data_IF_647613764935
#
_entry.id   IF_647613764935
#
_cell.length_a   1.000
_cell.length_b   1.000
_cell.length_c   1.000
_cell.angle_alpha   90.00
_cell.angle_beta   90.00
_cell.angle_gamma   90.00
#
_symmetry.space_group_name_H-M   'P 1'
#
loop_
_entity.id
_entity.type
_entity.pdbx_description
1 polymer ?
#
# COMPACT_ATOMS: atom_id res chain seq x y z
N UNK A 1 9.59 -1.36 4.26
CA UNK A 1 10.04 -0.54 2.27
C UNK A 1 8.46 -0.64 1.82
N UNK A 2 7.67 -1.12 1.85
CA UNK A 2 6.40 -1.22 0.97
C UNK A 2 5.43 -1.39 1.60
N UNK A 3 5.70 -0.77 2.76
CA UNK A 3 4.43 -0.86 3.35
C UNK A 3 3.24 0.33 3.43
N UNK A 4 4.04 1.39 2.50
CA UNK A 4 2.86 2.64 1.78
C UNK A 4 2.32 1.96 0.21
N UNK A 5 2.68 1.22 -0.48
CA UNK A 5 2.15 0.92 -1.41
C UNK A 5 2.09 1.65 -2.62
N UNK A 6 1.00 2.65 -2.80
CA UNK A 6 0.80 3.66 -3.61
C UNK A 6 0.39 4.90 -2.66
N UNK A 7 0.32 5.10 -1.51
CA UNK A 7 -0.42 5.36 -0.55
C UNK A 7 0.53 6.68 0.19
N UNK A 8 0.15 8.08 -0.25
CA UNK A 8 1.20 9.20 0.60
C UNK A 8 0.83 9.41 1.66
N UNK A 9 1.75 8.13 2.64
CA UNK A 9 0.70 8.73 4.05
C UNK A 9 2.03 9.56 4.79
N UNK A 10 1.66 10.69 5.15
CA UNK A 10 2.52 11.70 6.08
C UNK A 10 3.22 11.33 6.92
N UNK A 11 3.15 10.41 7.92
CA UNK A 11 3.05 10.35 9.28
C UNK A 11 3.05 8.75 9.16
N UNK A 12 3.57 8.04 8.99
CA UNK A 12 3.89 6.43 8.80
C UNK A 12 5.01 5.91 9.66
N UNK A 13 4.85 4.71 10.69
CA UNK A 13 5.50 4.19 11.18
C UNK A 13 5.19 2.51 11.13
N UNK A 14 6.29 1.73 10.45
CA UNK A 14 5.74 0.69 10.45
C UNK A 14 7.24 -0.40 11.44
N UNK A 15 6.56 -1.34 12.35
CA UNK A 15 7.51 -2.15 12.98
C UNK A 15 7.29 -3.50 12.63
N UNK A 16 8.36 -4.28 12.04
CA UNK A 16 7.91 -6.11 12.11
C UNK A 16 9.11 -6.51 12.78
N UNK A 17 8.69 -7.87 13.15
CA UNK A 17 9.24 -9.14 13.62
C UNK A 17 9.22 -10.40 13.14
N UNK A 18 10.37 -11.01 13.13
CA UNK A 18 10.45 -12.10 12.68
C UNK A 18 10.19 -13.42 14.22
N UNK A 19 9.19 -13.96 13.97
CA UNK A 19 8.70 -14.90 15.08
C UNK A 19 8.94 -16.53 15.18
N UNK A 20 9.66 -16.63 16.25
CA UNK A 20 10.24 -18.47 15.88
C UNK A 20 9.31 -18.87 16.84
N UNK A 21 9.09 -20.26 15.88
CA UNK A 21 7.80 -20.99 16.11
C UNK A 21 9.16 -22.72 15.64
N UNK A 22 7.84 -23.62 16.41
CA UNK A 22 8.10 -25.11 16.72
C UNK A 22 7.35 -25.84 15.05
N UNK A 23 7.50 -24.89 14.48
CA UNK A 23 6.68 -25.08 12.86
C UNK A 23 8.26 -25.11 12.03
N UNK A 24 8.37 -25.93 10.85
CA UNK A 24 8.76 -26.12 9.92
C UNK A 24 9.46 -24.56 9.10
N UNK A 25 10.77 -24.64 8.84
CA UNK A 25 10.84 -22.82 8.38
C UNK A 25 10.34 -22.57 7.02
N UNK A 26 9.77 -21.74 7.42
CA UNK A 26 9.36 -20.70 6.14
C UNK A 26 10.00 -19.86 5.20
N UNK A 27 10.23 -20.17 4.15
CA UNK A 27 11.47 -19.59 2.98
C UNK A 27 10.73 -18.25 2.60
N UNK A 28 11.20 -17.62 1.47
CA UNK A 28 11.10 -16.55 0.64
C UNK A 28 10.21 -17.52 -0.14
N UNK A 29 8.60 -16.56 -0.82
CA UNK A 29 8.10 -16.88 -1.59
C UNK A 29 7.78 -15.68 -2.60
N UNK A 30 7.34 -15.77 -3.68
CA UNK A 30 6.84 -14.99 -4.85
C UNK A 30 6.31 -13.00 -4.10
N UNK A 31 7.43 -12.69 -5.04
CA UNK A 31 6.54 -10.96 -3.77
C UNK A 31 7.70 -10.90 -2.66
N UNK A 32 8.28 -11.39 -1.97
CA UNK A 32 9.08 -11.28 -0.88
C UNK A 32 8.44 -10.59 0.10
N UNK A 33 8.01 -10.90 0.67
CA UNK A 33 7.29 -10.27 2.12
C UNK A 33 6.44 -9.28 1.33
N UNK A 34 5.84 -8.65 0.39
CA UNK A 34 5.29 -7.30 -0.05
C UNK A 34 3.92 -7.97 -0.29
N UNK A 35 3.42 -8.76 -0.80
CA UNK A 35 2.35 -9.37 -0.70
C UNK A 35 1.58 -9.14 0.80
N UNK A 36 1.89 -9.65 1.60
CA UNK A 36 1.28 -10.05 3.01
C UNK A 36 1.25 -8.62 3.70
N UNK A 37 2.45 -7.57 3.13
CA UNK A 37 2.52 -6.33 4.02
C UNK A 37 1.44 -5.13 2.91
N UNK A 38 0.97 -5.04 1.60
CA UNK A 38 0.11 -4.65 0.68
C UNK A 38 -0.99 -5.07 1.52
N UNK A 39 -1.60 -6.37 1.79
CA UNK A 39 -2.90 -6.84 2.14
C UNK A 39 -3.28 -5.82 3.65
N UNK A 40 -2.38 -6.07 4.52
CA UNK A 40 -2.79 -5.09 5.90
C UNK A 40 -2.50 -4.14 5.55
N UNK A 41 -2.36 -2.78 4.44
CA UNK A 41 -2.39 -1.80 4.02
C UNK A 41 -4.04 -1.57 3.35
N UNK A 42 -4.07 -2.50 2.65
CA UNK A 42 -5.68 -2.52 1.68
C UNK A 42 -6.71 -2.80 2.86
N UNK A 43 -6.81 -4.03 3.96
CA UNK A 43 -7.59 -4.16 4.82
C UNK A 43 -7.75 -2.43 5.32
N UNK A 44 -6.34 -1.70 6.23
CA UNK A 44 -6.67 -0.22 6.67
C UNK A 44 -7.39 0.79 5.98
N UNK A 45 -7.40 0.78 4.69
CA UNK A 45 -8.05 1.68 3.63
C UNK A 45 -9.58 0.78 3.67
N UNK A 46 -9.68 0.03 3.26
CA UNK A 46 -11.29 -0.24 3.52
C UNK A 46 -12.29 -0.32 4.59
N UNK A 47 -11.57 -0.56 5.55
CA UNK A 47 -11.46 -0.08 6.81
C UNK A 47 -12.03 1.48 7.26
N UNK A 48 -11.24 2.15 6.71
CA UNK A 48 -11.55 3.55 6.88
C UNK A 48 -12.74 4.08 5.62
N UNK A 49 -12.56 3.22 4.64
CA UNK A 49 -13.42 3.99 3.66
C UNK A 49 -15.07 3.10 4.13
N UNK A 50 -15.02 1.98 4.96
CA UNK A 50 -16.34 1.72 5.61
C UNK A 50 -16.66 2.67 6.93
N UNK A 51 -15.64 3.19 7.82
CA UNK A 51 -16.42 3.83 8.79
C UNK A 51 -16.46 5.37 8.59
N UNK A 52 -16.20 5.87 7.28
CA UNK A 52 -16.21 7.22 6.34
C UNK A 52 -17.56 7.02 5.69
N UNK A 53 -18.00 5.89 5.39
CA UNK A 53 -19.28 5.31 4.23
C UNK A 53 -18.61 6.29 2.56
N UNK A 54 -17.54 5.94 2.48
CA UNK A 54 -17.33 6.25 0.90
C UNK A 54 -17.14 4.93 0.38
N UNK A 55 -16.78 5.13 -0.80
CA UNK A 55 -16.33 3.87 -1.62
C UNK A 55 -14.39 3.71 -1.60
N UNK A 56 -14.22 2.39 -1.30
CA UNK A 56 -13.23 2.12 -1.05
C UNK A 56 -12.10 2.93 -2.17
N UNK A 57 -12.56 2.71 -3.24
CA UNK A 57 -11.66 3.47 -4.51
C UNK A 57 -11.70 5.35 -4.26
N UNK A 58 -12.69 5.85 -3.68
CA UNK A 58 -12.69 7.15 -3.51
C UNK A 58 -11.95 7.33 -2.50
N UNK A 59 -11.44 6.53 -1.22
CA UNK A 59 -10.01 6.98 -0.35
C UNK A 59 -9.10 6.04 -0.84
N UNK A 60 -8.78 5.73 -1.64
CA UNK A 60 -7.66 5.43 -2.66
C UNK A 60 -6.89 6.23 -3.01
N UNK A 61 -8.35 6.63 -4.10
CA UNK A 61 -7.60 7.51 -4.67
C UNK A 61 -7.30 9.23 -4.17
N UNK A 62 -8.02 9.13 -3.53
CA UNK A 62 -7.65 10.69 -1.96
C UNK A 62 -6.35 10.50 -1.76
N UNK A 63 -5.94 9.12 -1.06
CA UNK A 63 -4.31 8.85 -0.42
C UNK A 63 -3.41 8.42 -0.93
N UNK A 64 -3.39 8.34 -2.93
CA UNK A 64 -2.28 7.88 -3.73
C UNK A 64 -1.30 8.75 -4.02
N UNK A 65 -0.23 8.69 -4.30
CA UNK A 65 0.37 9.70 -4.77
C UNK A 65 0.25 10.76 -5.88
N UNK A 66 0.13 11.76 -6.48
CA UNK A 66 0.06 12.41 -6.73
C UNK A 66 0.50 13.61 -7.68
N UNK A 67 1.62 13.77 -6.96
CA UNK A 67 3.07 14.67 -7.35
C UNK A 67 3.78 13.62 -6.51
N UNK A 68 5.67 14.01 -7.25
CA UNK A 68 6.66 13.42 -6.80
C UNK A 68 6.98 14.28 -5.94
N UNK A 69 6.85 12.94 -4.83
CA UNK A 69 7.15 12.81 -2.94
C UNK A 69 8.27 12.14 -2.82
N UNK A 70 8.54 12.05 -1.50
CA UNK A 70 9.36 10.67 -0.85
C UNK A 70 8.71 10.60 -0.10
N UNK A 71 9.28 8.43 -0.67
CA UNK A 71 8.32 7.45 0.42
C UNK A 71 8.68 8.03 1.34
N UNK A 72 8.07 6.83 2.85
CA UNK A 72 8.49 6.93 3.76
C UNK A 72 9.93 6.58 4.65
N UNK A 73 10.92 5.71 3.67
CA UNK A 73 11.96 5.44 3.83
C UNK A 73 13.33 6.57 2.69
N UNK A 74 12.44 7.60 2.52
CA UNK A 74 12.93 9.05 1.83
C UNK A 74 13.55 8.73 0.59
N UNK A 75 13.10 7.75 -0.07
CA UNK A 75 13.34 7.81 -1.73
C UNK A 75 12.28 8.75 -2.55
N UNK A 76 12.69 9.29 -3.61
CA UNK A 76 11.85 10.08 -4.55
C UNK A 76 11.25 8.65 -5.48
N UNK A 77 9.48 9.42 -5.03
CA UNK A 77 8.80 8.70 -5.91
C UNK A 77 8.22 9.37 -6.89
N UNK A 78 8.19 9.56 -8.13
CA UNK A 78 7.43 9.35 -9.28
C UNK A 78 6.19 9.04 -9.66
N UNK A 79 5.19 9.68 -9.51
CA UNK A 79 3.30 8.62 -9.86
C UNK A 79 2.83 8.97 -10.99
N UNK A 80 3.58 9.92 -11.88
CA UNK A 80 3.00 9.73 -13.22
C UNK A 80 2.55 8.11 -13.71
N UNK A 81 2.79 7.58 -14.20
CA UNK A 81 2.67 6.14 -14.32
C UNK A 81 2.10 5.37 -13.69
N UNK A 82 1.66 5.38 -12.12
CA UNK A 82 0.62 4.71 -11.41
C UNK A 82 -0.61 5.76 -11.36
N UNK A 83 -0.64 6.90 -11.76
CA UNK A 83 -2.17 7.93 -12.24
C UNK A 83 -2.33 7.23 -13.03
N UNK A 84 -1.81 7.23 -14.48
CA UNK A 84 -2.25 6.84 -15.59
C UNK A 84 -2.87 5.52 -15.38
N UNK A 85 -2.29 4.42 -14.85
CA UNK A 85 -2.53 3.16 -15.00
C UNK A 85 -3.96 3.05 -14.12
N UNK A 86 -4.12 3.87 -13.16
CA UNK A 86 -4.89 4.40 -12.22
C UNK A 86 -6.48 4.06 -12.73
N UNK A 87 -6.46 5.64 -13.89
CA UNK A 87 -6.97 5.97 -14.73
C UNK A 87 -7.56 4.96 -15.60
N UNK A 88 -6.76 4.36 -16.46
CA UNK A 88 -6.61 3.54 -17.33
C UNK A 88 -7.71 2.10 -17.04
N UNK A 89 -7.32 1.73 -15.82
CA UNK A 89 -8.17 1.00 -15.34
C UNK A 89 -9.16 0.98 -14.98
N UNK A 90 -9.44 2.22 -14.68
CA UNK A 90 -11.13 2.41 -14.40
C UNK A 90 -12.40 2.74 -15.24
N UNK A 91 -11.34 3.33 -16.43
CA UNK A 91 -12.09 2.98 -17.77
C UNK A 91 -12.16 2.28 -18.50
N UNK A 92 -11.63 1.31 -18.31
CA UNK A 92 -11.52 -0.05 -19.18
C UNK A 92 -12.76 -1.20 -18.65
N UNK A 93 -12.68 -0.74 -17.07
CA UNK A 93 -13.53 -1.96 -16.03
C UNK A 93 -15.08 -1.31 -15.99
#
# INVERSE_FOLDING_TARGET
>A
MHLDNAYNIPNLCGRSAACKTNLPSSTAFRGFGVPQCMLVVESMIDDVALKLGHLPEEIREINMYKEVSLTHYKMEFDPENLVRYWNECMEKS
#
